data_IF_844943103572
#
_entry.id   IF_844943103572
#
_cell.length_a   1.000
_cell.length_b   1.000
_cell.length_c   1.000
_cell.angle_alpha   90.00
_cell.angle_beta   90.00
_cell.angle_gamma   90.00
#
_symmetry.space_group_name_H-M   'P 1'
#
loop_
_entity.id
_entity.type
_entity.pdbx_description
1 polymer ?
#
# COMPACT_ATOMS: atom_id res chain seq x y z
N UNK A 1 2.10 13.84 17.32
CA UNK A 1 1.10 13.81 17.90
C UNK A 1 0.90 15.07 18.30
N UNK A 2 -0.44 16.27 18.24
CA UNK A 2 -0.65 16.84 19.05
C UNK A 2 -1.46 17.22 19.94
N UNK A 3 -1.29 15.98 20.52
CA UNK A 3 -1.64 15.89 22.09
C UNK A 3 -0.70 16.87 23.12
N UNK A 4 -1.07 17.73 23.47
CA UNK A 4 -0.90 19.28 24.31
C UNK A 4 -1.64 19.26 25.24
N UNK A 5 -2.32 18.76 25.92
CA UNK A 5 -3.27 18.57 27.33
C UNK A 5 -3.12 16.93 28.21
N UNK A 6 -2.86 17.04 29.36
CA UNK A 6 -2.21 15.77 29.95
C UNK A 6 -3.19 14.55 29.91
N UNK A 7 -4.53 15.06 30.02
CA UNK A 7 -5.73 14.41 29.72
C UNK A 7 -5.56 12.90 28.02
N UNK A 8 -5.07 14.08 26.77
CA UNK A 8 -4.82 13.86 25.55
C UNK A 8 -3.90 12.72 25.86
N UNK A 9 -2.40 13.39 26.42
CA UNK A 9 -1.53 12.44 26.11
C UNK A 9 -1.58 10.81 26.85
N UNK A 10 -2.36 11.35 27.74
CA UNK A 10 -2.67 9.88 29.09
C UNK A 10 -3.72 8.84 28.10
N UNK A 11 -4.62 9.53 27.64
CA UNK A 11 -5.16 8.66 26.57
C UNK A 11 -4.50 8.13 25.03
N UNK A 12 -3.52 9.22 24.73
CA UNK A 12 -2.63 8.80 23.24
C UNK A 12 -1.80 7.63 23.66
N UNK A 13 -0.97 7.54 24.96
CA UNK A 13 -0.13 6.76 25.66
C UNK A 13 -0.81 5.16 25.95
N UNK A 14 -1.71 5.61 26.60
CA UNK A 14 -2.65 4.22 26.89
C UNK A 14 -3.01 2.95 25.53
N UNK A 15 -3.59 4.14 24.15
CA UNK A 15 -3.56 3.22 23.10
C UNK A 15 -2.75 2.99 22.73
N UNK A 16 -1.54 3.64 22.59
CA UNK A 16 -0.27 3.19 21.81
C UNK A 16 0.31 1.55 22.38
N UNK A 17 -0.07 1.40 24.04
CA UNK A 17 0.49 0.29 24.71
C UNK A 17 -0.53 -0.83 24.15
N UNK A 18 -1.38 -0.04 23.43
CA UNK A 18 -2.41 -1.92 22.66
C UNK A 18 -1.93 -2.15 21.84
N UNK A 19 -0.96 -1.83 20.70
CA UNK A 19 -0.12 -1.96 20.36
C UNK A 19 1.25 -2.90 20.56
N UNK A 20 0.98 -4.00 19.93
CA UNK A 20 2.43 -5.46 20.42
C UNK A 20 3.22 -4.54 20.70
N UNK A 21 3.77 -3.38 21.15
CA UNK A 21 5.50 -2.63 20.67
C UNK A 21 5.94 -3.24 22.16
N UNK A 22 7.56 -3.55 21.97
CA UNK A 22 8.50 -3.85 22.97
C UNK A 22 8.61 -2.73 24.25
N UNK A 23 8.78 -1.68 23.64
CA UNK A 23 8.85 -0.20 24.53
C UNK A 23 8.19 1.04 23.79
N UNK A 24 7.43 1.80 24.61
CA UNK A 24 6.89 3.01 24.21
C UNK A 24 8.07 4.35 24.60
N UNK A 25 8.66 5.03 23.48
CA UNK A 25 9.98 6.03 23.89
C UNK A 25 8.91 7.14 23.43
N UNK A 26 9.06 8.06 24.72
CA UNK A 26 7.81 9.40 24.32
C UNK A 26 8.87 10.48 24.43
N UNK A 27 8.75 11.73 23.25
CA UNK A 27 9.35 12.79 23.51
C UNK A 27 8.13 14.06 23.46
N UNK A 28 7.99 14.52 24.48
CA UNK A 28 7.19 15.63 24.70
C UNK A 28 7.94 17.39 24.93
N UNK A 29 6.90 17.54 23.80
CA UNK A 29 7.74 19.30 23.67
C UNK A 29 6.22 19.98 24.82
N UNK A 30 6.45 20.74 25.79
CA UNK A 30 5.38 21.47 26.54
C UNK A 30 5.44 22.68 25.60
N UNK A 31 3.92 23.02 25.77
CA UNK A 31 2.91 23.77 24.84
C UNK A 31 2.83 25.23 25.67
N UNK A 32 3.19 26.77 26.21
CA UNK A 32 2.49 27.58 26.23
C UNK A 32 3.28 27.32 28.21
N UNK A 33 3.88 28.51 28.45
CA UNK A 33 4.19 28.37 29.81
C UNK A 33 3.25 28.78 31.10
N UNK A 34 1.95 29.59 30.52
CA UNK A 34 0.76 29.64 31.38
C UNK A 34 0.20 27.89 31.40
N UNK A 35 0.11 27.66 30.77
CA UNK A 35 -0.47 25.98 30.68
C UNK A 35 0.79 24.74 31.46
N UNK A 36 1.86 25.12 31.12
CA UNK A 36 2.94 24.12 31.35
C UNK A 36 2.29 24.62 33.36
N UNK A 37 2.40 25.84 33.87
CA UNK A 37 2.27 26.73 35.19
C UNK A 37 1.10 25.75 35.88
N UNK A 38 0.13 26.35 34.72
CA UNK A 38 -1.18 25.73 35.88
C UNK A 38 -1.41 24.14 35.87
N UNK A 39 -0.60 23.13 34.73
CA UNK A 39 -0.89 22.13 34.72
C UNK A 39 -0.24 21.12 34.93
N UNK A 40 0.62 21.54 35.84
CA UNK A 40 2.20 20.66 36.09
C UNK A 40 2.06 19.95 37.01
N UNK A 41 1.02 19.93 37.88
CA UNK A 41 0.50 18.24 38.38
C UNK A 41 0.15 17.52 38.10
N UNK A 42 -0.92 17.97 36.76
CA UNK A 42 -1.40 16.47 35.81
C UNK A 42 0.21 15.98 34.98
N UNK A 43 0.27 17.08 34.03
CA UNK A 43 1.43 16.78 33.49
C UNK A 43 2.62 15.69 33.98
N UNK A 44 2.70 15.92 35.74
CA UNK A 44 3.56 14.97 36.51
C UNK A 44 3.03 13.80 36.34
N UNK A 45 1.92 13.37 36.38
CA UNK A 45 1.95 11.99 36.08
C UNK A 45 0.96 11.73 35.01
N UNK A 46 1.14 12.52 33.60
CA UNK A 46 0.14 11.73 32.59
C UNK A 46 1.00 11.34 31.72
N UNK A 47 2.66 10.82 32.15
CA UNK A 47 3.70 10.21 31.35
C UNK A 47 3.62 8.56 31.85
N UNK A 48 2.65 8.07 33.11
CA UNK A 48 3.11 6.69 33.30
C UNK A 48 3.01 5.30 32.36
N UNK A 49 2.56 5.69 31.32
CA UNK A 49 2.31 4.62 30.49
C UNK A 49 3.65 4.21 29.31
N UNK A 50 4.85 5.89 29.57
CA UNK A 50 5.75 5.67 28.83
C UNK A 50 7.23 4.96 29.40
N UNK A 51 8.21 3.93 28.89
CA UNK A 51 8.95 2.98 29.21
C UNK A 51 10.24 4.54 29.47
N UNK A 52 10.62 5.20 28.50
CA UNK A 52 11.41 6.52 28.55
C UNK A 52 10.76 7.98 28.14
N UNK A 53 11.06 8.85 28.77
CA UNK A 53 10.39 9.98 28.61
C UNK A 53 11.64 10.85 28.24
N UNK A 54 11.29 11.70 27.03
CA UNK A 54 12.35 13.03 26.98
C UNK A 54 11.31 14.33 27.18
N UNK A 55 12.11 15.15 27.55
CA UNK A 55 10.96 16.41 28.00
C UNK A 55 11.95 17.47 27.41
N UNK A 56 11.20 18.18 26.34
CA UNK A 56 12.14 19.73 25.77
C UNK A 56 11.88 21.24 26.80
N UNK A 57 12.26 21.96 26.47
CA UNK A 57 12.27 23.21 26.61
C UNK A 57 10.28 23.89 26.36
N UNK A 58 9.91 24.39 27.03
CA UNK A 58 8.45 24.85 26.53
C UNK A 58 8.53 25.87 25.05
N UNK A 59 7.86 25.22 24.57
CA UNK A 59 7.27 26.09 23.44
C UNK A 59 6.02 27.48 23.45
N UNK A 60 7.09 28.48 23.75
CA UNK A 60 6.58 29.90 24.26
C UNK A 60 4.52 29.95 23.59
N UNK A 61 4.57 29.85 22.16
CA UNK A 61 3.74 29.88 21.03
C UNK A 61 3.46 31.46 21.66
N UNK A 62 4.15 32.48 21.22
CA UNK A 62 4.12 33.81 21.37
C UNK A 62 4.00 34.42 22.79
N UNK A 63 3.75 33.50 24.02
CA UNK A 63 3.83 34.13 25.45
C UNK A 63 4.85 34.13 26.11
N UNK A 64 5.03 35.55 26.83
CA UNK A 64 6.33 36.07 27.58
C UNK A 64 6.94 35.13 28.24
N UNK A 65 7.97 34.66 28.73
CA UNK A 65 8.55 33.78 29.34
C UNK A 65 8.54 34.14 30.97
N UNK A 66 7.98 33.17 31.65
CA UNK A 66 7.32 33.06 33.49
C UNK A 66 8.31 32.92 34.16
N UNK A 67 9.16 33.66 34.98
CA UNK A 67 10.42 33.19 35.78
C UNK A 67 9.97 32.09 36.04
N UNK A 68 10.89 31.01 36.22
CA UNK A 68 10.82 29.09 36.90
C UNK A 68 10.13 28.38 36.02
N UNK A 69 9.41 28.89 35.10
CA UNK A 69 8.39 28.04 34.43
C UNK A 69 8.96 27.90 33.09
N UNK A 70 9.83 26.39 33.60
CA UNK A 70 10.72 25.77 31.99
C UNK A 70 10.21 24.41 32.09
N UNK A 71 10.93 23.52 30.99
CA UNK A 71 10.82 22.21 30.28
C UNK A 71 11.44 21.55 31.71
N UNK A 72 12.32 22.08 32.40
CA UNK A 72 13.36 21.56 33.49
C UNK A 72 12.33 21.28 34.58
N UNK A 73 11.70 22.68 34.94
CA UNK A 73 10.48 22.54 36.35
C UNK A 73 10.08 21.42 35.84
N UNK A 74 9.14 20.93 34.69
CA UNK A 74 8.26 19.90 34.73
C UNK A 74 8.89 18.50 34.75
N UNK A 75 10.51 18.65 34.11
CA UNK A 75 10.69 17.54 34.32
C UNK A 75 11.34 16.97 35.78
N UNK A 76 11.84 17.35 36.50
CA UNK A 76 11.85 17.69 37.94
C UNK A 76 10.23 17.11 39.01
N UNK A 77 9.27 17.55 38.24
CA UNK A 77 8.05 16.94 39.02
C UNK A 77 7.50 15.46 38.07
N UNK A 78 8.34 15.54 37.02
CA UNK A 78 7.79 14.21 36.15
C UNK A 78 8.58 12.85 36.90
N UNK A 79 9.78 13.29 37.72
CA UNK A 79 11.17 12.79 38.06
C UNK A 79 10.69 12.29 39.79
N UNK A 80 9.84 13.09 39.88
CA UNK A 80 9.65 13.11 41.40
C UNK A 80 8.58 11.87 41.55
N UNK A 81 7.97 11.81 40.73
CA UNK A 81 6.85 10.94 40.38
C UNK A 81 7.43 9.64 40.11
N UNK A 82 8.57 9.28 39.93
CA UNK A 82 9.37 8.02 39.51
C UNK A 82 9.41 7.41 38.14
N UNK A 83 8.93 8.69 37.57
CA UNK A 83 9.10 8.27 35.82
C UNK A 83 10.50 8.43 35.09
N UNK A 84 10.96 7.27 34.56
CA UNK A 84 12.24 7.57 33.44
C UNK A 84 12.18 8.71 32.93
N UNK A 85 12.49 10.09 33.40
CA UNK A 85 12.49 11.12 32.59
C UNK A 85 14.07 12.08 32.11
N UNK A 86 14.40 12.69 30.75
CA UNK A 86 15.68 12.91 30.82
C UNK A 86 15.15 14.35 30.07
N UNK A 87 15.62 15.76 30.57
CA UNK A 87 15.36 17.01 30.01
C UNK A 87 16.67 17.46 28.66
N UNK A 88 16.34 17.89 27.80
CA UNK A 88 16.99 18.39 26.72
C UNK A 88 16.84 19.62 26.71
N UNK A 89 17.66 20.30 26.73
CA UNK A 89 17.22 22.18 25.90
C UNK A 89 17.29 22.23 25.10
N UNK A 90 17.81 21.68 23.71
CA UNK A 90 18.02 21.88 22.66
C UNK A 90 17.35 19.91 21.70
N UNK A 91 16.23 21.07 21.06
CA UNK A 91 15.73 20.26 20.21
C UNK A 91 16.62 19.44 18.87
N UNK A 92 17.75 19.96 18.57
CA UNK A 92 19.03 19.59 17.72
C UNK A 92 19.50 18.30 18.07
N UNK A 93 19.10 18.11 19.63
CA UNK A 93 20.17 16.85 20.11
C UNK A 93 19.10 15.78 20.07
N UNK A 94 17.92 15.83 20.24
CA UNK A 94 16.76 15.20 20.64
C UNK A 94 16.59 13.80 19.39
N UNK A 95 16.71 13.99 18.04
CA UNK A 95 16.82 13.24 17.30
C UNK A 95 18.35 11.89 17.62
N UNK A 96 19.08 12.21 17.96
CA UNK A 96 20.77 11.59 18.30
C UNK A 96 20.36 10.87 19.45
N UNK A 97 20.19 11.47 20.81
CA UNK A 97 19.32 10.97 21.95
C UNK A 97 18.31 10.04 21.77
N UNK A 98 17.76 10.36 21.07
CA UNK A 98 16.54 8.88 20.72
C UNK A 98 16.78 8.06 20.00
N UNK A 99 17.72 8.28 18.93
CA UNK A 99 18.28 7.11 18.23
C UNK A 99 18.85 6.65 18.75
N UNK A 100 19.72 6.76 20.28
CA UNK A 100 20.82 6.32 20.54
C UNK A 100 20.06 5.17 21.39
N UNK A 101 19.22 5.53 22.51
CA UNK A 101 18.43 4.72 22.83
C UNK A 101 17.54 3.92 22.06
N UNK A 102 16.41 3.99 20.64
CA UNK A 102 15.82 2.81 20.17
C UNK A 102 16.33 1.48 19.95
N UNK A 103 15.79 0.41 20.25
CA UNK A 103 16.09 -0.92 19.63
C UNK A 103 14.61 -1.36 18.62
N UNK A 104 15.28 -2.47 18.13
CA UNK A 104 14.20 -2.98 17.23
C UNK A 104 12.74 -3.49 17.54
N UNK A 105 11.48 -2.86 17.38
CA UNK A 105 10.29 -3.37 18.37
C UNK A 105 9.45 -2.03 19.30
N UNK A 106 10.84 -1.48 19.53
CA UNK A 106 10.12 -0.45 19.85
C UNK A 106 9.04 0.58 19.09
N UNK A 107 8.46 1.79 20.09
CA UNK A 107 7.52 2.56 18.75
C UNK A 107 8.01 3.78 19.50
N UNK A 108 8.14 4.92 18.91
CA UNK A 108 8.83 6.07 19.33
C UNK A 108 7.44 6.96 18.74
N UNK A 109 6.96 7.62 19.76
CA UNK A 109 6.30 8.92 19.79
C UNK A 109 6.44 10.40 20.24
N UNK A 110 6.50 10.87 19.04
CA UNK A 110 6.66 12.62 19.51
C UNK A 110 5.68 13.55 19.54
N UNK A 111 5.16 13.99 20.86
CA UNK A 111 3.67 15.03 21.03
C UNK A 111 4.44 15.98 21.40
N UNK A 112 3.46 16.92 20.92
CA UNK A 112 3.10 18.60 21.68
C UNK A 112 2.40 19.58 20.51
N UNK A 113 2.88 20.76 20.68
CA UNK A 113 2.50 21.39 19.82
C UNK A 113 4.11 22.60 19.86
N UNK A 114 4.40 22.61 18.37
CA UNK A 114 5.63 23.45 17.96
C UNK A 114 6.49 22.75 17.26
N UNK A 115 7.90 22.97 17.36
CA UNK A 115 8.85 22.44 16.06
C UNK A 115 9.18 21.04 16.57
N UNK A 116 8.69 20.35 17.90
CA UNK A 116 9.26 18.92 17.92
C UNK A 116 9.23 17.93 16.95
N UNK A 117 7.61 18.57 15.92
CA UNK A 117 7.47 17.58 14.60
C UNK A 117 8.36 17.67 13.89
N UNK A 118 9.39 18.81 13.21
CA UNK A 118 10.89 19.02 12.39
C UNK A 118 11.94 17.87 12.99
N UNK A 119 12.05 17.62 14.63
CA UNK A 119 12.83 16.65 15.05
C UNK A 119 12.23 15.56 15.01
N UNK A 120 10.91 14.67 14.48
CA UNK A 120 10.48 13.71 14.47
C UNK A 120 11.14 13.26 13.00
N UNK A 121 10.73 14.37 12.25
CA UNK A 121 11.08 13.99 10.21
C UNK A 121 12.64 13.61 10.34
N UNK A 122 13.36 14.98 11.11
CA UNK A 122 14.61 14.56 10.82
C UNK A 122 15.20 12.83 11.05
N UNK A 123 14.55 12.87 12.57
CA UNK A 123 14.73 11.34 12.80
C UNK A 123 14.38 10.58 12.13
N UNK A 124 13.34 10.37 11.57
CA UNK A 124 12.71 9.29 10.47
C UNK A 124 13.70 9.57 9.62
N UNK A 125 13.98 10.78 8.68
CA UNK A 125 14.70 10.95 7.70
C UNK A 125 16.08 10.10 7.54
N UNK A 126 17.08 10.24 8.94
CA UNK A 126 18.12 10.02 9.41
C UNK A 126 18.27 8.41 9.06
N UNK A 127 17.11 7.79 10.14
CA UNK A 127 16.29 6.04 10.11
C UNK A 127 16.83 5.71 8.92
N UNK A 128 15.82 6.57 7.62
CA UNK A 128 15.63 5.85 6.21
C UNK A 128 16.91 5.92 5.44
N UNK A 129 17.95 7.04 6.04
CA UNK A 129 19.43 7.46 5.66
C UNK A 129 20.55 6.38 6.44
N UNK A 130 20.17 5.64 7.42
CA UNK A 130 20.74 4.51 8.03
C UNK A 130 20.40 3.45 6.82
N UNK A 131 19.33 2.95 6.34
CA UNK A 131 19.02 1.85 5.78
C UNK A 131 19.62 1.99 4.54
N UNK A 132 20.63 2.71 3.94
CA UNK A 132 21.82 2.14 2.38
C UNK A 132 22.72 1.08 2.59
N UNK A 133 23.59 1.01 4.17
CA UNK A 133 23.92 -0.10 4.54
C UNK A 133 23.44 -1.25 4.40
N UNK A 134 22.00 -1.29 4.94
CA UNK A 134 21.31 -2.65 4.57
C UNK A 134 20.78 -2.85 3.62
N UNK A 135 20.83 -1.83 2.65
CA UNK A 135 20.39 -1.68 1.35
C UNK A 135 21.36 -2.54 0.09
N UNK A 136 22.75 -2.28 0.51
CA UNK A 136 23.80 -2.89 -0.23
C UNK A 136 24.05 -4.17 0.31
N UNK A 137 24.01 -4.52 1.77
CA UNK A 137 23.75 -5.93 2.11
C UNK A 137 22.73 -6.80 1.70
N UNK A 138 21.78 -6.13 1.82
CA UNK A 138 20.56 -7.12 1.15
C UNK A 138 20.26 -7.18 -0.43
N UNK A 139 21.03 -6.16 -1.18
CA UNK A 139 21.02 -6.36 -2.20
C UNK A 139 21.95 -7.63 -2.41
N UNK A 140 23.23 -7.46 -1.76
CA UNK A 140 23.58 -8.78 -2.42
C UNK A 140 23.47 -9.70 -1.43
N UNK A 141 22.96 -10.21 -0.48
CA UNK A 141 22.02 -11.15 -0.46
C UNK A 141 20.99 -11.74 -1.05
N UNK A 142 19.84 -10.80 -1.84
CA UNK A 142 19.41 -11.37 -2.73
C UNK A 142 20.49 -11.59 -3.97
N UNK A 143 21.37 -11.36 -4.37
CA UNK A 143 22.33 -11.63 -5.46
C UNK A 143 22.74 -13.20 -5.36
N UNK A 144 23.54 -13.40 -4.24
CA UNK A 144 23.90 -14.50 -3.46
C UNK A 144 22.94 -15.78 -3.66
N UNK A 145 21.42 -15.17 -3.34
CA UNK A 145 20.41 -16.16 -3.37
C UNK A 145 19.26 -16.55 -4.50
N UNK A 146 19.77 -15.77 -5.76
CA UNK A 146 19.13 -15.70 -6.54
C UNK A 146 20.03 -16.66 -8.15
N UNK A 147 19.49 -17.00 -8.80
CA UNK A 147 20.20 -17.47 -10.05
C UNK A 147 20.10 -16.22 -11.36
N UNK A 148 21.17 -16.40 -12.04
CA UNK A 148 21.17 -15.28 -12.86
C UNK A 148 19.97 -14.91 -14.47
N UNK A 149 18.81 -15.89 -14.01
CA UNK A 149 17.79 -16.03 -14.40
C UNK A 149 16.69 -15.01 -13.68
N UNK A 150 16.70 -14.89 -12.54
CA UNK A 150 15.91 -13.69 -11.89
C UNK A 150 16.36 -12.50 -12.51
N UNK A 151 15.29 -11.18 -12.31
CA UNK A 151 15.86 -10.18 -12.88
C UNK A 151 16.11 -9.67 -11.79
N UNK A 152 16.78 -8.71 -10.82
CA UNK A 152 17.44 -7.97 -10.22
C UNK A 152 18.03 -6.46 -10.68
N UNK A 153 17.17 -5.87 -10.08
CA UNK A 153 17.04 -4.44 -10.32
C UNK A 153 17.26 -3.64 -9.14
N UNK A 154 18.12 -2.27 -8.43
CA UNK A 154 18.12 -1.71 -8.13
C UNK A 154 17.37 0.09 -8.58
N UNK A 155 16.59 0.93 -7.56
CA UNK A 155 16.45 2.06 -8.35
C UNK A 155 15.29 1.83 -9.47
N UNK A 156 14.49 0.38 -9.84
CA UNK A 156 13.46 -0.15 -10.90
C UNK A 156 12.61 1.47 -10.73
N UNK A 157 12.49 2.01 -12.06
CA UNK A 157 10.98 3.02 -12.30
C UNK A 157 9.81 1.85 -12.40
N UNK A 158 8.74 2.24 -11.51
CA UNK A 158 8.16 1.24 -12.21
C UNK A 158 6.32 1.87 -12.87
N UNK A 159 6.81 3.14 -13.04
CA UNK A 159 6.22 3.73 -14.24
C UNK A 159 5.43 2.60 -15.70
N UNK A 160 6.44 1.16 -15.84
CA UNK A 160 6.58 0.72 -17.25
C UNK A 160 6.29 -0.42 -16.66
N UNK A 161 5.93 -0.93 -15.56
CA UNK A 161 5.27 -1.57 -14.78
C UNK A 161 3.86 -1.59 -14.26
N UNK A 162 3.24 -0.77 -14.65
CA UNK A 162 2.14 -0.36 -14.28
C UNK A 162 1.10 0.10 -15.42
N UNK A 163 0.13 -0.13 -15.45
CA UNK A 163 -1.04 -0.09 -17.05
C UNK A 163 -1.50 1.65 -16.72
N UNK A 164 -1.29 2.17 -15.95
CA UNK A 164 -1.74 3.31 -15.52
C UNK A 164 -0.26 4.32 -16.37
N UNK A 165 0.55 3.63 -16.31
CA UNK A 165 2.06 4.05 -16.60
C UNK A 165 2.62 5.05 -15.68
N UNK A 166 2.79 5.10 -15.00
CA UNK A 166 2.50 5.86 -13.55
C UNK A 166 3.97 5.09 -12.45
N UNK A 167 4.40 5.92 -11.85
CA UNK A 167 5.18 4.93 -10.44
C UNK A 167 6.69 5.81 -10.29
N UNK A 168 6.84 5.85 -9.25
CA UNK A 168 8.57 6.32 -9.14
C UNK A 168 9.18 4.82 -9.09
N UNK A 169 10.55 5.15 -8.43
CA UNK A 169 11.33 3.91 -8.63
C UNK A 169 10.98 2.77 -7.20
N UNK A 170 11.28 1.91 -7.47
CA UNK A 170 11.48 0.51 -6.29
C UNK A 170 12.74 0.87 -5.83
N UNK A 171 13.39 0.62 -4.88
CA UNK A 171 14.57 0.41 -4.16
C UNK A 171 14.97 -0.93 -4.49
N UNK A 172 14.28 -1.84 -4.61
CA UNK A 172 14.79 -3.05 -5.46
C UNK A 172 13.91 -3.68 -6.06
N UNK A 173 13.95 -4.39 -7.00
CA UNK A 173 12.97 -4.71 -8.51
C UNK A 173 13.53 -6.69 -8.50
N UNK A 174 11.92 -7.35 -8.08
CA UNK A 174 13.00 -8.94 -8.36
C UNK A 174 11.90 -9.78 -8.72
N UNK A 175 12.05 -10.11 -9.96
CA UNK A 175 11.22 -11.19 -11.17
C UNK A 175 12.06 -12.86 -10.39
N UNK A 176 11.63 -13.64 -9.42
CA UNK A 176 11.97 -14.51 -8.63
C UNK A 176 12.00 -15.58 -10.29
N UNK A 177 12.82 -16.67 -10.48
CA UNK A 177 12.86 -17.52 -11.69
C UNK A 177 12.35 -18.48 -11.30
N UNK A 178 12.16 -19.04 -9.89
CA UNK A 178 11.84 -20.12 -8.90
C UNK A 178 10.94 -19.69 -7.85
N UNK A 179 10.09 -20.79 -7.42
CA UNK A 179 9.78 -20.63 -6.21
C UNK A 179 10.51 -20.75 -4.68
N UNK A 180 11.55 -21.77 -5.18
CA UNK A 180 12.60 -21.43 -4.10
C UNK A 180 13.26 -20.26 -4.11
N UNK A 181 13.67 -19.46 -5.39
CA UNK A 181 13.79 -18.20 -5.02
C UNK A 181 13.10 -17.20 -4.55
N UNK A 182 11.70 -17.58 -5.05
CA UNK A 182 10.72 -16.17 -4.35
C UNK A 182 10.98 -16.56 -2.91
N UNK A 183 10.52 -18.30 -2.11
CA UNK A 183 11.03 -18.31 -0.56
C UNK A 183 11.94 -17.60 0.27
N UNK A 184 13.18 -17.66 -1.05
CA UNK A 184 14.92 -16.90 -0.65
C UNK A 184 14.60 -15.93 -0.56
N UNK A 185 13.93 -15.00 -1.15
CA UNK A 185 13.58 -13.65 -1.38
C UNK A 185 12.82 -13.26 -0.02
N UNK A 186 11.66 -13.95 0.21
CA UNK A 186 10.95 -13.52 1.63
C UNK A 186 11.74 -13.60 2.89
N UNK A 187 12.54 -14.46 2.95
CA UNK A 187 13.08 -14.97 3.97
C UNK A 187 14.44 -13.48 4.11
N UNK A 188 14.78 -12.99 3.16
CA UNK A 188 16.17 -12.65 3.00
C UNK A 188 14.71 -11.15 3.55
N UNK A 189 13.68 -10.99 3.26
CA UNK A 189 13.39 -9.76 3.05
C UNK A 189 12.74 -9.05 4.82
N UNK A 190 12.04 -10.66 6.03
CA UNK A 190 12.11 -10.96 7.19
C UNK A 190 13.66 -10.63 7.76
N UNK A 191 14.42 -11.58 7.26
CA UNK A 191 16.05 -11.15 8.22
C UNK A 191 16.50 -9.83 7.88
N UNK A 192 16.48 -9.21 6.69
CA UNK A 192 16.76 -7.66 7.06
C UNK A 192 15.78 -6.62 7.21
N UNK A 193 14.79 -6.99 7.73
CA UNK A 193 13.59 -5.49 7.98
C UNK A 193 12.84 -5.42 6.53
N UNK A 194 13.21 -5.99 5.45
CA UNK A 194 12.85 -4.99 4.36
C UNK A 194 11.52 -5.47 3.75
N UNK A 195 10.66 -4.15 3.89
CA UNK A 195 9.01 -4.59 3.63
C UNK A 195 9.38 -5.01 2.09
N UNK A 196 8.04 -5.66 1.86
CA UNK A 196 7.87 -6.21 0.23
C UNK A 196 6.28 -5.61 -0.22
N UNK A 197 6.56 -5.36 -1.32
CA UNK A 197 4.92 -5.43 -1.94
C UNK A 197 4.79 -6.44 -3.19
N UNK A 198 4.25 -6.87 -3.26
CA UNK A 198 3.35 -8.08 -4.59
C UNK A 198 3.26 -7.10 -5.57
N UNK A 199 3.89 -7.38 -7.01
CA UNK A 199 3.43 -6.43 -8.46
C UNK A 199 3.19 -7.46 -9.31
N UNK A 200 1.59 -7.85 -9.44
CA UNK A 200 1.05 -7.67 -10.68
C UNK A 200 1.24 -7.35 -11.94
N UNK A 201 0.65 -7.00 -12.51
CA UNK A 201 0.71 -6.18 -14.07
C UNK A 201 0.29 -4.49 -13.99
N UNK A 202 0.31 -4.26 -12.85
CA UNK A 202 -0.31 -3.06 -11.85
C UNK A 202 -1.26 -2.29 -12.24
N UNK A 203 -2.30 -3.28 -13.01
CA UNK A 203 -3.49 -2.89 -13.07
C UNK A 203 -4.51 -2.39 -12.71
N UNK A 204 -4.59 -2.12 -11.19
CA UNK A 204 -5.36 -1.03 -10.20
C UNK A 204 -4.36 -0.71 -8.94
N UNK A 205 -3.36 -0.21 -9.91
CA UNK A 205 -2.23 0.56 -8.78
C UNK A 205 -2.03 2.10 -9.56
N UNK A 206 -2.37 2.95 -8.50
CA UNK A 206 -1.46 4.06 -8.19
C UNK A 206 -0.36 4.27 -7.72
N UNK A 207 1.03 4.07 -8.19
CA UNK A 207 2.02 4.29 -7.57
C UNK A 207 2.88 5.78 -7.17
N UNK A 208 3.35 5.97 -6.06
CA UNK A 208 3.45 7.42 -6.32
C UNK A 208 4.74 7.86 -6.45
N UNK A 209 5.24 8.95 -6.93
CA UNK A 209 6.09 9.88 -7.57
C UNK A 209 7.38 9.37 -6.67
N UNK A 210 7.55 9.30 -5.80
CA UNK A 210 8.37 8.85 -4.58
C UNK A 210 8.66 7.24 -4.88
N UNK A 211 8.18 6.46 -5.32
CA UNK A 211 7.83 5.15 -5.33
C UNK A 211 7.89 4.15 -4.45
N UNK A 212 8.27 3.00 -4.37
CA UNK A 212 8.13 2.26 -2.73
C UNK A 212 9.77 2.36 -2.52
N UNK A 213 9.52 2.03 -0.93
CA UNK A 213 10.86 0.99 -0.21
C UNK A 213 10.74 -0.08 -0.10
N UNK A 214 11.99 -0.67 0.17
CA UNK A 214 11.82 -1.89 -0.06
C UNK A 214 11.47 -2.90 -1.13
N UNK A 215 11.10 -4.00 -1.24
CA UNK A 215 11.07 -4.74 -2.59
C UNK A 215 9.85 -4.97 -3.12
N UNK A 216 10.01 -4.81 -4.20
CA UNK A 216 8.80 -4.79 -5.42
C UNK A 216 9.12 -6.25 -5.90
N UNK A 217 8.17 -7.33 -5.53
CA UNK A 217 8.41 -8.56 -5.95
C UNK A 217 7.17 -9.01 -6.99
N UNK A 218 7.58 -9.44 -8.32
CA UNK A 218 6.71 -9.63 -9.50
C UNK A 218 6.91 -10.83 -10.20
N UNK A 219 6.14 -11.72 -9.95
CA UNK A 219 6.11 -13.11 -10.40
C UNK A 219 5.54 -12.88 -11.99
N UNK A 220 6.38 -12.58 -12.77
CA UNK A 220 6.66 -12.21 -14.51
C UNK A 220 7.01 -13.27 -15.32
N UNK A 221 8.13 -14.29 -14.71
CA UNK A 221 9.00 -15.28 -15.40
C UNK A 221 8.23 -16.38 -15.70
N UNK A 222 8.59 -17.11 -17.23
CA UNK A 222 7.86 -18.24 -17.45
C UNK A 222 7.47 -19.24 -16.52
N UNK A 223 8.37 -19.14 -15.84
CA UNK A 223 7.83 -20.72 -14.50
C UNK A 223 6.79 -20.10 -13.77
N UNK A 224 6.08 -18.64 -13.77
CA UNK A 224 5.13 -18.39 -12.65
C UNK A 224 4.25 -17.91 -13.96
N UNK A 225 4.19 -17.80 -15.26
CA UNK A 225 3.73 -17.34 -15.76
C UNK A 225 2.79 -18.47 -17.04
N UNK A 226 3.18 -19.55 -16.74
CA UNK A 226 2.99 -20.63 -17.43
C UNK A 226 1.21 -21.09 -17.69
N UNK A 227 0.52 -21.90 -18.67
CA UNK A 227 -1.20 -21.92 -18.57
C UNK A 227 -0.76 -23.77 -19.05
N UNK A 228 -0.59 -24.54 -18.38
CA UNK A 228 -0.99 -25.79 -18.82
C UNK A 228 -2.68 -26.51 -19.24
N UNK A 229 -3.15 -27.08 -19.73
CA UNK A 229 -4.76 -27.37 -20.31
C UNK A 229 -4.25 -29.02 -19.71
N UNK A 230 -5.23 -29.74 -18.57
CA UNK A 230 -5.55 -30.86 -18.51
C UNK A 230 -6.82 -31.34 -18.59
N UNK A 231 -7.37 -32.10 -19.28
CA UNK A 231 -8.50 -32.06 -19.65
C UNK A 231 -9.66 -30.93 -19.88
N UNK A 232 -11.01 -30.43 -18.61
CA UNK A 232 -11.17 -29.25 -18.73
C UNK A 232 -10.79 -27.99 -17.33
N UNK A 233 -9.15 -28.56 -17.00
CA UNK A 233 -8.75 -27.68 -15.93
C UNK A 233 -7.68 -27.14 -16.97
N UNK A 234 -7.30 -25.71 -16.42
CA UNK A 234 -6.70 -24.79 -16.57
C UNK A 234 -5.72 -24.57 -15.73
N UNK A 235 -4.39 -25.15 -15.34
CA UNK A 235 -3.67 -24.60 -13.96
C UNK A 235 -2.49 -23.49 -15.11
N UNK A 236 -2.59 -22.73 -13.59
CA UNK A 236 -2.21 -21.04 -14.23
C UNK A 236 -1.47 -20.36 -13.06
N UNK A 237 -0.10 -20.60 -13.52
CA UNK A 237 0.54 -19.50 -12.54
C UNK A 237 0.04 -18.19 -12.45
N UNK A 238 0.92 -17.47 -11.50
CA UNK A 238 -0.45 -15.94 -10.95
C UNK A 238 0.68 -15.00 -11.26
N UNK A 239 1.70 -15.34 -12.47
CA UNK A 239 2.49 -14.50 -13.58
C UNK A 239 1.54 -14.72 -14.66
N UNK A 240 0.18 -15.51 -15.17
CA UNK A 240 -0.58 -15.83 -15.93
C UNK A 240 -0.94 -14.77 -16.71
N UNK A 241 -1.23 -13.97 -17.62
CA UNK A 241 -1.84 -12.69 -18.23
C UNK A 241 -3.64 -13.58 -18.44
N UNK A 242 -4.22 -13.06 -17.77
CA UNK A 242 -5.93 -13.04 -17.50
C UNK A 242 -6.46 -13.21 -19.64
N UNK A 243 -5.75 -12.12 -20.06
CA UNK A 243 -5.89 -12.54 -21.90
C UNK A 243 -5.12 -13.88 -22.21
N UNK A 244 -4.54 -14.09 -21.91
CA UNK A 244 -3.89 -15.80 -22.08
C UNK A 244 -4.33 -16.61 -21.72
N UNK A 245 -4.90 -16.75 -20.52
CA UNK A 245 -6.23 -17.91 -19.43
C UNK A 245 -7.10 -18.00 -20.61
N UNK A 246 -7.89 -16.92 -21.38
CA UNK A 246 -8.94 -16.73 -21.77
C UNK A 246 -8.69 -17.12 -23.43
N UNK A 247 -7.33 -16.67 -23.86
CA UNK A 247 -7.24 -17.35 -24.80
C UNK A 247 -7.07 -19.08 -25.32
N UNK A 248 -5.94 -19.36 -23.94
CA UNK A 248 -6.03 -20.75 -24.07
C UNK A 248 -7.31 -21.78 -24.29
N UNK A 249 -8.01 -21.00 -23.09
CA UNK A 249 -9.73 -21.72 -22.55
C UNK A 249 -10.16 -21.75 -24.12
N UNK A 250 -10.17 -20.51 -25.05
CA UNK A 250 -10.68 -20.90 -26.69
C UNK A 250 -10.25 -21.87 -27.57
N UNK A 251 -8.77 -21.78 -27.27
CA UNK A 251 -7.82 -22.74 -28.58
C UNK A 251 -8.52 -24.44 -27.88
N UNK A 252 -8.94 -24.63 -26.79
CA UNK A 252 -9.33 -26.06 -26.02
C UNK A 252 -10.49 -25.85 -26.20
N UNK A 253 -11.39 -24.78 -26.70
CA UNK A 253 -13.09 -25.15 -26.69
C UNK A 253 -13.34 -25.16 -25.01
N UNK A 254 -12.82 -24.07 -24.05
CA UNK A 254 -13.36 -24.64 -22.74
C UNK A 254 -14.26 -23.25 -22.45
N UNK A 255 -14.98 -23.10 -22.14
CA UNK A 255 -15.97 -21.31 -21.51
C UNK A 255 -16.13 -21.23 -20.30
N UNK A 256 -16.60 -20.37 -20.15
CA UNK A 256 -16.96 -20.02 -18.41
C UNK A 256 -15.71 -19.01 -18.50
N UNK A 257 -14.55 -18.85 -19.00
CA UNK A 257 -13.48 -18.00 -19.18
C UNK A 257 -13.69 -16.92 -19.93
N UNK A 258 -14.40 -17.03 -20.21
CA UNK A 258 -13.98 -15.72 -21.55
C UNK A 258 -14.05 -14.33 -20.74
N UNK A 259 -14.78 -14.11 -19.74
CA UNK A 259 -14.54 -12.65 -19.24
C UNK A 259 -13.65 -12.26 -18.90
N UNK A 260 -12.60 -13.07 -18.80
CA UNK A 260 -10.99 -12.65 -18.40
C UNK A 260 -10.33 -11.81 -19.57
N UNK A 261 -11.18 -12.27 -20.60
CA UNK A 261 -9.99 -11.34 -22.06
C UNK A 261 -10.68 -9.81 -21.83
N UNK A 262 -11.64 -9.48 -20.88
CA UNK A 262 -11.99 -7.80 -20.74
C UNK A 262 -10.75 -7.50 -19.35
N UNK A 263 -9.89 -8.18 -19.06
CA UNK A 263 -10.06 -7.79 -17.66
C UNK A 263 -8.50 -8.05 -17.67
N UNK A 264 -7.58 -6.65 -17.66
CA UNK A 264 -6.26 -6.15 -17.82
C UNK A 264 -5.48 -6.96 -16.23
N UNK A 265 -5.05 -7.50 -16.25
CA UNK A 265 -4.64 -8.53 -14.83
C UNK A 265 -3.32 -9.63 -14.96
N UNK A 266 -2.68 -10.26 -13.95
CA UNK A 266 -2.15 -11.67 -13.95
C UNK A 266 -3.28 -12.14 -13.10
N UNK A 267 -2.93 -13.75 -13.07
CA UNK A 267 -3.96 -14.32 -12.39
C UNK A 267 -3.98 -14.30 -10.81
N UNK A 268 -2.48 -14.03 -10.04
CA UNK A 268 -2.25 -13.77 -9.22
C UNK A 268 -3.38 -12.51 -8.11
N UNK A 269 -2.89 -11.22 -9.21
CA UNK A 269 -3.93 -9.69 -8.87
C UNK A 269 -5.45 -10.06 -9.24
N UNK A 270 -5.90 -11.00 -9.98
CA UNK A 270 -7.08 -11.74 -10.14
C UNK A 270 -7.54 -12.13 -8.79
N UNK A 271 -6.89 -13.30 -8.30
CA UNK A 271 -7.11 -13.92 -7.04
C UNK A 271 -7.19 -12.85 -5.60
N UNK A 272 -6.29 -12.19 -6.02
CA UNK A 272 -6.44 -10.49 -4.66
C UNK A 272 -7.17 -10.22 -4.66
N UNK A 273 -8.12 -10.10 -5.74
CA UNK A 273 -8.97 -8.86 -6.46
C UNK A 273 -10.43 -9.36 -6.42
N UNK A 274 -10.65 -10.79 -6.26
CA UNK A 274 -11.70 -11.74 -7.04
C UNK A 274 -12.32 -11.12 -8.24
N UNK A 275 -11.47 -10.78 -9.27
CA UNK A 275 -11.75 -9.89 -10.39
C UNK A 275 -12.75 -10.55 -10.93
N UNK A 276 -13.79 -9.79 -11.06
CA UNK A 276 -15.15 -9.71 -12.21
C UNK A 276 -15.54 -9.09 -13.21
N UNK A 277 -15.45 -9.68 -14.41
CA UNK A 277 -16.45 -8.49 -15.82
C UNK A 277 -17.84 -9.74 -15.74
N UNK A 278 -18.20 -8.84 -16.67
CA UNK A 278 -19.59 -9.39 -17.20
C UNK A 278 -20.82 -10.44 -16.77
N UNK A 279 -20.64 -10.55 -15.16
CA UNK A 279 -21.41 -10.92 -14.52
C UNK A 279 -21.29 -12.29 -13.94
N UNK A 280 -19.82 -12.68 -14.51
CA UNK A 280 -18.78 -13.26 -13.87
C UNK A 280 -17.36 -13.13 -12.54
N UNK A 281 -17.26 -13.77 -11.79
CA UNK A 281 -16.06 -13.37 -10.89
C UNK A 281 -14.68 -14.52 -10.80
N UNK A 282 -13.57 -14.60 -11.06
CA UNK A 282 -12.61 -14.92 -10.66
C UNK A 282 -12.64 -16.43 -10.17
N UNK A 283 -13.18 -16.22 -8.49
CA UNK A 283 -13.89 -17.42 -7.68
C UNK A 283 -14.90 -18.35 -8.22
N UNK A 284 -16.14 -17.95 -9.26
CA UNK A 284 -16.65 -18.85 -9.69
C UNK A 284 -15.95 -19.96 -10.53
N UNK A 285 -14.74 -19.35 -11.15
CA UNK A 285 -14.29 -20.92 -12.19
C UNK A 285 -12.70 -21.26 -11.54
N UNK A 286 -12.30 -21.22 -10.24
CA UNK A 286 -11.37 -21.49 -9.27
C UNK A 286 -11.73 -22.62 -8.74
N UNK A 287 -11.05 -23.69 -8.50
CA UNK A 287 -11.49 -25.14 -8.37
C UNK A 287 -10.57 -25.25 -7.09
N UNK A 288 -9.25 -24.95 -7.19
CA UNK A 288 -7.70 -24.77 -6.50
C UNK A 288 -7.34 -23.66 -6.42
N UNK A 289 -6.34 -23.08 -5.37
CA UNK A 289 -5.87 -21.95 -5.25
C UNK A 289 -4.55 -22.98 -4.77
N UNK A 290 -2.69 -21.98 -5.01
CA UNK A 290 -1.70 -22.45 -4.50
C UNK A 290 -0.94 -21.11 -4.20
N UNK A 291 -1.05 -21.13 -3.03
CA UNK A 291 0.06 -20.11 -2.50
C UNK A 291 1.13 -19.68 -1.52
N UNK A 292 1.78 -19.29 -1.13
CA UNK A 292 3.12 -19.20 -0.41
C UNK A 292 3.02 -17.99 0.87
N UNK A 293 2.97 -18.48 2.57
CA UNK A 293 3.25 -17.91 3.64
C UNK A 293 4.63 -16.75 2.99
N UNK A 294 4.54 -15.69 4.23
CA UNK A 294 6.01 -15.07 4.34
C UNK A 294 7.18 -16.08 4.53
N UNK A 295 6.64 -17.40 5.27
CA UNK A 295 7.74 -18.12 5.98
C UNK A 295 8.58 -19.15 4.27
N UNK A 296 8.30 -18.69 3.29
CA UNK A 296 8.46 -19.23 2.00
C UNK A 296 7.48 -21.09 1.91
N UNK A 297 6.96 -21.34 2.53
CA UNK A 297 6.05 -22.37 2.38
C UNK A 297 5.10 -22.09 1.25
N UNK A 298 4.83 -23.27 0.76
CA UNK A 298 3.49 -23.22 -0.18
C UNK A 298 2.82 -24.65 0.44
N UNK A 299 1.28 -23.75 0.06
CA UNK A 299 0.17 -24.16 0.47
C UNK A 299 -0.96 -24.56 -0.62
N UNK A 300 -1.74 -25.52 -0.86
CA UNK A 300 -3.24 -25.45 -1.46
C UNK A 300 -3.97 -25.80 -1.04
N UNK A 301 -5.58 -24.95 -1.50
CA UNK A 301 -6.37 -24.78 -1.18
C UNK A 301 -7.87 -25.17 -1.67
N UNK A 302 -8.51 -26.05 -1.73
CA UNK A 302 -9.84 -25.72 -2.81
C UNK A 302 -10.56 -24.22 -2.24
N UNK A 303 -11.12 -23.73 -3.37
CA UNK A 303 -11.48 -22.24 -3.62
C UNK A 303 -12.86 -22.61 -2.29
N UNK A 304 -13.18 -23.77 -2.22
CA UNK A 304 -14.67 -23.80 -1.25
C UNK A 304 -14.26 -23.49 0.42
N UNK A 305 -12.99 -23.36 0.35
CA UNK A 305 -12.09 -23.35 1.83
C UNK A 305 -11.88 -22.39 1.94
N UNK A 306 -12.33 -21.22 0.83
CA UNK A 306 -11.04 -19.94 0.83
C UNK A 306 -12.48 -18.95 1.10
N UNK A 307 -12.15 -18.27 2.02
CA UNK A 307 -13.44 -17.13 2.05
C UNK A 307 -12.77 -16.13 1.06
N UNK A 308 -13.82 -15.39 0.25
CA UNK A 308 -13.79 -14.48 -0.59
C UNK A 308 -15.03 -13.43 -0.64
N UNK A 309 -14.63 -12.21 -0.91
CA UNK A 309 -15.37 -11.02 -0.53
C UNK A 309 -15.68 -10.68 -1.87
N UNK A 310 -16.41 -9.73 -1.80
CA UNK A 310 -16.94 -8.58 -3.29
C UNK A 310 -15.50 -7.98 -3.42
N UNK A 311 -14.96 -8.31 -4.99
CA UNK A 311 -13.40 -7.52 -4.86
C UNK A 311 -12.55 -7.54 -4.10
N UNK A 312 -12.16 -8.71 -3.65
CA UNK A 312 -11.19 -9.00 -2.65
C UNK A 312 -11.19 -10.71 -1.86
N UNK A 313 -10.03 -11.00 -1.38
CA UNK A 313 -9.36 -12.17 -0.97
C UNK A 313 -8.61 -11.69 0.09
N UNK A 314 -9.35 -12.10 1.22
CA UNK A 314 -8.51 -11.70 2.69
C UNK A 314 -7.09 -12.35 3.13
N UNK A 315 -7.26 -13.84 2.51
CA UNK A 315 -6.04 -14.38 2.65
C UNK A 315 -5.40 -13.98 1.76
N UNK A 316 -5.10 -13.34 0.78
CA UNK A 316 -3.49 -12.89 0.03
C UNK A 316 -3.63 -11.75 0.16
N UNK A 317 -3.82 -11.18 1.43
CA UNK A 317 -3.64 -9.69 2.08
C UNK A 317 -2.45 -10.44 2.73
N UNK A 318 -2.29 -11.54 3.25
CA UNK A 318 -1.32 -12.07 4.07
C UNK A 318 -0.45 -13.02 3.64
N UNK A 319 -0.84 -13.59 2.33
CA UNK A 319 -0.34 -14.54 1.23
C UNK A 319 0.32 -14.50 0.12
N UNK A 320 1.36 -14.59 -0.53
CA UNK A 320 1.52 -14.74 -1.99
C UNK A 320 0.77 -15.52 -3.23
N UNK A 321 0.30 -15.32 -4.45
CA UNK A 321 -0.24 -16.41 -4.65
C UNK A 321 0.83 -16.96 -5.78
N UNK A 322 0.65 -18.40 -5.71
CA UNK A 322 1.53 -18.91 -6.74
C UNK A 322 1.23 -19.01 -7.64
N UNK A 323 -0.60 -19.64 -8.26
CA UNK A 323 -1.23 -19.94 -9.56
C UNK A 323 -2.86 -20.48 -8.47
N UNK A 324 -3.57 -20.94 -9.38
CA UNK A 324 -4.73 -21.74 -9.16
C UNK A 324 -5.24 -22.40 -10.37
N UNK A 325 -6.28 -23.41 -10.35
CA UNK A 325 -6.87 -24.44 -11.44
C UNK A 325 -7.62 -24.08 -11.31
N UNK A 326 -8.25 -23.49 -12.90
CA UNK A 326 -9.51 -22.85 -13.32
C UNK A 326 -10.19 -24.05 -13.82
N UNK A 327 -11.36 -24.35 -13.54
CA UNK A 327 -12.35 -25.20 -14.44
C UNK A 327 -13.46 -24.44 -15.86
N UNK A 328 -13.05 -24.87 -16.58
CA UNK A 328 -13.77 -24.75 -18.07
C UNK A 328 -15.13 -25.40 -18.58
N UNK A 329 -16.03 -25.24 -18.98
CA UNK A 329 -17.02 -25.69 -19.38
C UNK A 329 -16.74 -26.64 -20.83
N UNK A 330 -16.91 -27.58 -21.60
CA UNK A 330 -16.10 -28.34 -22.67
C UNK A 330 -17.05 -27.43 -23.64
N UNK A 331 -17.37 -26.42 -25.07
CA UNK A 331 -17.94 -25.82 -25.17
C UNK A 331 -17.32 -25.87 -26.97
N UNK A 332 -17.94 -25.50 -28.14
CA UNK A 332 -17.54 -25.72 -29.70
C UNK A 332 -16.55 -24.35 -29.61
N UNK A 333 -15.63 -24.12 -29.82
CA UNK A 333 -14.56 -22.71 -30.12
C UNK A 333 -15.47 -21.67 -30.45
N UNK A 334 -16.24 -22.52 -31.88
CA UNK A 334 -17.09 -21.41 -32.20
C UNK A 334 -17.84 -20.32 -31.70
N UNK A 335 -18.86 -21.18 -30.15
CA UNK A 335 -19.38 -20.77 -29.25
C UNK A 335 -18.54 -20.22 -28.08
N UNK A 336 -17.37 -20.21 -28.13
CA UNK A 336 -16.35 -19.65 -27.16
C UNK A 336 -15.81 -18.31 -27.94
N UNK A 337 -15.17 -18.37 -28.79
CA UNK A 337 -14.84 -17.29 -29.97
C UNK A 337 -16.57 -16.06 -30.04
N UNK A 338 -17.21 -16.41 -30.47
CA UNK A 338 -18.62 -15.33 -30.09
C UNK A 338 -18.35 -15.10 -28.79
N UNK A 339 -18.54 -15.52 -27.87
CA UNK A 339 -18.39 -14.90 -26.53
C UNK A 339 -17.64 -13.74 -26.13
N UNK A 340 -16.39 -14.40 -26.66
CA UNK A 340 -14.94 -13.58 -26.49
C UNK A 340 -15.34 -12.18 -26.66
N UNK A 341 -15.76 -12.28 -28.52
CA UNK A 341 -15.60 -11.31 -29.33
C UNK A 341 -17.15 -10.23 -28.42
N UNK A 342 -18.37 -10.94 -28.39
CA UNK A 342 -19.30 -9.75 -27.95
C UNK A 342 -18.45 -9.10 -26.45
N UNK A 343 -17.79 -10.07 -25.64
CA UNK A 343 -17.06 -9.13 -24.42
C UNK A 343 -16.23 -7.97 -24.61
N UNK A 344 -15.14 -8.76 -25.58
CA UNK A 344 -14.24 -7.75 -25.93
C UNK A 344 -14.65 -6.42 -26.70
N UNK A 345 -15.44 -6.17 -27.49
CA UNK A 345 -16.66 -5.26 -28.20
C UNK A 345 -17.50 -4.59 -27.04
N UNK A 346 -17.96 -5.12 -26.15
CA UNK A 346 -18.49 -4.28 -25.02
C UNK A 346 -17.41 -3.44 -23.95
N UNK A 347 -16.12 -3.78 -24.01
CA UNK A 347 -15.27 -3.48 -23.44
C UNK A 347 -14.74 -2.32 -24.19
N UNK A 348 -14.26 -1.96 -25.42
CA UNK A 348 -13.83 -1.44 -26.09
C UNK A 348 -15.07 -0.72 -26.60
N UNK A 349 -16.00 -0.67 -26.50
CA UNK A 349 -17.24 0.70 -26.93
C UNK A 349 -17.27 1.76 -25.54
N UNK A 350 -17.28 0.72 -24.52
CA UNK A 350 -17.26 1.53 -22.72
C UNK A 350 -16.12 1.89 -22.04
N UNK A 351 -15.09 1.57 -22.51
CA UNK A 351 -14.08 1.96 -21.68
C UNK A 351 -12.86 2.40 -22.36
N UNK A 352 -12.19 3.02 -21.97
CA UNK A 352 -10.60 3.70 -22.76
C UNK A 352 -9.78 2.75 -23.09
N UNK A 353 -9.23 3.09 -24.46
CA UNK A 353 -8.09 2.24 -25.03
C UNK A 353 -6.53 2.76 -24.15
N UNK A 354 -6.35 4.07 -23.57
CA UNK A 354 -5.74 4.57 -23.31
C UNK A 354 -5.09 3.89 -21.67
N UNK A 355 -3.95 4.63 -21.50
CA UNK A 355 -3.36 3.89 -20.18
C UNK A 355 -3.96 4.15 -18.98
N UNK A 356 -4.55 3.62 -18.04
CA UNK A 356 -5.05 3.61 -17.00
C UNK A 356 -5.30 2.56 -15.96
N UNK A 357 -5.35 2.53 -14.67
CA UNK A 357 -5.66 1.82 -13.68
C UNK A 357 -6.78 1.31 -13.36
N UNK A 358 -8.11 1.12 -14.09
CA UNK A 358 -9.40 0.80 -14.64
C UNK A 358 -10.76 1.71 -13.46
N UNK A 359 -11.22 1.25 -13.36
CA UNK A 359 -11.97 2.30 -12.23
C UNK A 359 -11.68 3.39 -11.12
N UNK A 360 -11.30 4.29 -10.86
CA UNK A 360 -11.17 4.93 -9.97
C UNK A 360 -11.10 5.12 -9.31
N UNK A 361 -12.98 5.22 -8.85
CA UNK A 361 -13.99 4.96 -7.39
C UNK A 361 -14.39 3.93 -8.09
N UNK A 362 -15.08 3.37 -6.55
CA UNK A 362 -16.22 2.50 -5.91
C UNK A 362 -17.24 3.47 -6.62
N UNK A 363 -18.57 2.41 -6.82
CA UNK A 363 -19.57 2.89 -7.41
C UNK A 363 -20.30 3.80 -5.50
N UNK A 364 -20.70 4.68 -5.50
CA UNK A 364 -21.65 5.17 -4.30
C UNK A 364 -23.28 4.46 -4.71
N UNK A 365 -23.51 3.96 -3.41
CA UNK A 365 -24.82 3.09 -3.64
C UNK A 365 -26.06 3.80 -4.46
N UNK A 366 -26.36 5.35 -4.18
CA UNK A 366 -26.94 6.09 -5.06
C UNK A 366 -27.13 6.04 -6.78
N UNK A 367 -25.61 5.88 -6.86
CA UNK A 367 -25.33 6.52 -8.78
C UNK A 367 -23.91 6.04 -9.12
N UNK A 368 -23.82 5.24 -10.11
CA UNK A 368 -22.59 4.73 -10.47
C UNK A 368 -21.85 5.95 -10.83
N UNK A 369 -20.28 5.62 -10.12
CA UNK A 369 -19.45 6.45 -9.93
C UNK A 369 -18.87 7.10 -11.32
N UNK A 370 -19.23 6.61 -12.65
CA UNK A 370 -19.29 6.85 -13.74
C UNK A 370 -20.02 7.93 -14.17
N UNK A 371 -21.34 7.90 -14.13
CA UNK A 371 -22.36 8.14 -14.82
C UNK A 371 -22.30 9.73 -13.72
N UNK A 372 -22.15 9.48 -12.14
CA UNK A 372 -21.63 11.16 -11.34
C UNK A 372 -21.23 11.92 -12.12
N UNK A 373 -19.84 11.37 -12.30
CA UNK A 373 -18.42 12.28 -13.30
C UNK A 373 -19.09 12.81 -14.35
N UNK A 374 -19.84 12.19 -15.07
CA UNK A 374 -20.46 12.37 -16.49
C UNK A 374 -21.74 13.56 -16.52
N UNK A 375 -22.52 13.24 -15.27
CA UNK A 375 -23.39 14.24 -15.18
C UNK A 375 -22.77 15.74 -14.56
N UNK A 376 -22.02 15.66 -13.41
CA UNK A 376 -20.97 16.63 -13.41
C UNK A 376 -20.35 17.91 -14.20
N UNK A 377 -20.25 16.84 -15.59
CA UNK A 377 -19.05 17.71 -17.15
C UNK A 377 -18.07 17.71 -16.42
N UNK A 378 -17.31 16.69 -15.77
CA UNK A 378 -15.97 16.19 -15.50
C UNK A 378 -15.33 15.61 -16.84
N UNK A 379 -15.96 14.96 -17.21
CA UNK A 379 -15.31 14.10 -18.91
C UNK A 379 -14.08 15.11 -19.24
N UNK A 380 -13.25 14.97 -19.99
CA UNK A 380 -12.01 15.71 -20.70
C UNK A 380 -11.43 16.71 -19.50
N UNK A 381 -11.70 16.89 -17.96
CA UNK A 381 -10.47 17.56 -17.30
C UNK A 381 -9.39 17.08 -17.48
N UNK A 382 -8.55 18.13 -17.03
CA UNK A 382 -6.95 17.94 -17.30
C UNK A 382 -6.49 18.15 -15.84
N UNK A 383 -5.29 17.24 -15.48
CA UNK A 383 -4.11 18.06 -14.44
C UNK A 383 -2.95 17.71 -15.17
N UNK A 384 -2.00 18.23 -15.50
CA UNK A 384 -0.72 17.78 -15.83
C UNK A 384 -0.85 16.53 -17.30
N UNK A 385 -0.31 15.66 -17.32
CA UNK A 385 -0.68 14.76 -18.11
C UNK A 385 -1.66 13.63 -17.51
N UNK A 386 -2.80 13.77 -16.88
CA UNK A 386 -3.58 13.12 -16.20
C UNK A 386 -5.03 13.83 -17.15
N UNK A 387 -6.26 12.94 -17.16
CA UNK A 387 -7.73 13.24 -17.96
C UNK A 387 -8.45 12.39 -17.47
N UNK A 388 -9.97 12.93 -16.61
CA UNK A 388 -11.12 12.30 -16.94
C UNK A 388 -10.89 11.91 -18.48
N UNK A 389 -11.40 10.51 -18.73
CA UNK A 389 -11.48 9.82 -20.02
C UNK A 389 -13.21 10.42 -20.24
N UNK A 390 -12.99 10.69 -22.00
CA UNK A 390 -14.02 11.13 -22.71
C UNK A 390 -15.14 9.82 -22.61
N UNK A 391 -14.44 8.53 -22.70
CA UNK A 391 -15.18 7.35 -22.98
C UNK A 391 -16.10 6.96 -21.86
N UNK A 392 -15.37 7.16 -20.20
CA UNK A 392 -15.90 6.74 -18.91
C UNK A 392 -15.61 7.19 -18.10
N UNK A 393 -16.41 8.41 -16.99
CA UNK A 393 -16.41 9.32 -16.36
C UNK A 393 -15.26 8.68 -15.14
N UNK A 394 -15.52 7.48 -15.21
CA UNK A 394 -14.64 6.84 -13.62
C UNK A 394 -13.46 6.63 -13.94
N UNK A 395 -12.61 6.81 -15.04
CA UNK A 395 -11.71 6.28 -15.91
C UNK A 395 -10.51 7.78 -15.46
N UNK A 396 -9.30 7.60 -15.22
CA UNK A 396 -8.62 8.06 -15.09
C UNK A 396 -7.28 7.41 -16.03
N UNK A 397 -6.77 8.63 -17.37
CA UNK A 397 -6.30 8.65 -18.26
C UNK A 397 -5.26 9.15 -18.43
N UNK A 398 -3.92 8.28 -18.53
CA UNK A 398 -2.53 8.87 -18.71
C UNK A 398 -2.15 9.48 -20.20
N UNK A 399 -2.23 10.57 -20.27
CA UNK A 399 -2.25 11.41 -22.00
C UNK A 399 -0.56 10.94 -22.57
N UNK A 400 0.38 10.60 -21.79
CA UNK A 400 1.76 10.33 -22.26
C UNK A 400 2.61 10.52 -21.28
N UNK A 401 2.32 11.56 -20.65
CA UNK A 401 3.45 12.29 -19.43
C UNK A 401 2.98 12.29 -18.16
N UNK A 402 1.82 11.80 -17.85
CA UNK A 402 1.11 11.89 -16.38
C UNK A 402 1.98 11.62 -14.98
N UNK A 403 1.86 12.15 -13.88
CA UNK A 403 2.99 12.35 -12.83
C UNK A 403 1.62 11.56 -11.79
N UNK A 404 2.19 10.66 -10.82
CA UNK A 404 1.05 10.50 -9.95
C UNK A 404 0.20 11.16 -9.02
N UNK A 405 1.39 12.55 -9.28
CA UNK A 405 0.90 13.80 -8.57
C UNK A 405 -0.59 14.34 -9.45
N UNK A 406 -0.14 14.10 -10.55
CA UNK A 406 -1.01 14.79 -11.29
C UNK A 406 -2.59 13.57 -11.08
N UNK A 407 -2.64 12.50 -11.02
CA UNK A 407 -3.23 11.88 -10.86
C UNK A 407 -4.06 12.07 -9.68
N UNK A 408 -3.09 12.48 -8.51
CA UNK A 408 -4.38 12.23 -7.50
C UNK A 408 -4.60 14.33 -6.94
N UNK A 409 -4.15 14.88 -7.89
CA UNK A 409 -4.88 15.83 -7.69
C UNK A 409 -5.95 15.59 -8.36
N UNK A 410 -6.24 15.33 -10.12
CA UNK A 410 -7.52 15.32 -10.34
C UNK A 410 -8.36 14.41 -9.42
N UNK A 411 -8.36 13.30 -9.05
CA UNK A 411 -8.79 12.49 -8.54
C UNK A 411 -9.29 13.44 -7.57
N UNK A 412 -8.74 14.69 -6.33
CA UNK A 412 -9.40 15.05 -5.24
C UNK A 412 -10.42 16.41 -5.41
N UNK A 413 -9.83 16.60 -6.72
CA UNK A 413 -11.22 17.50 -7.92
C UNK A 413 -12.05 16.86 -7.83
N UNK A 414 -12.34 15.87 -8.47
CA UNK A 414 -13.57 15.05 -8.86
C UNK A 414 -14.49 14.63 -7.60
N UNK A 415 -13.74 14.45 -6.55
CA UNK A 415 -14.25 14.51 -5.04
C UNK A 415 -14.88 15.25 -4.37
N UNK A 416 -14.14 16.54 -4.72
CA UNK A 416 -14.37 17.55 -4.03
C UNK A 416 -16.07 18.62 -4.84
N UNK A 417 -15.83 17.88 -5.87
CA UNK A 417 -16.32 18.26 -7.21
C UNK A 417 -18.40 17.30 -6.74
N UNK A 418 -18.24 16.34 -6.81
CA UNK A 418 -19.09 15.82 -6.03
C UNK A 418 -19.82 15.48 -5.05
N UNK A 419 -18.80 15.70 -3.77
CA UNK A 419 -19.38 16.02 -2.56
C UNK A 419 -20.12 17.66 -2.56
N UNK A 420 -19.53 18.65 -3.62
CA UNK A 420 -20.34 19.88 -3.34
C UNK A 420 -21.76 20.07 -4.36
N UNK A 421 -21.52 19.15 -5.49
CA UNK A 421 -22.84 19.27 -5.76
C UNK A 421 -23.80 18.49 -5.51
N UNK A 422 -23.71 17.34 -5.12
CA UNK A 422 -24.32 16.28 -4.50
C UNK A 422 -24.52 15.29 -3.26
N UNK A 423 -23.30 15.93 -2.12
CA UNK A 423 -23.22 15.48 -1.09
C UNK A 423 -22.22 14.29 -0.72
N UNK A 424 -22.15 13.32 -2.13
CA UNK A 424 -21.50 12.40 -2.08
C UNK A 424 -19.94 12.05 -2.05
N UNK A 425 -19.78 11.89 -1.09
CA UNK A 425 -18.02 11.10 -0.58
C UNK A 425 -17.82 10.05 -1.70
N UNK A 426 -16.81 10.31 -2.46
CA UNK A 426 -16.29 9.43 -3.59
C UNK A 426 -15.11 8.42 -2.38
N UNK A 427 -15.01 7.35 -2.53
CA UNK A 427 -13.81 6.44 -2.08
C UNK A 427 -13.40 5.91 -3.58
N UNK A 428 -12.12 5.79 -3.41
CA UNK A 428 -11.11 4.64 -4.60
C UNK A 428 -11.33 3.95 -4.28
N UNK A 429 -10.87 3.11 -5.73
CA UNK A 429 -11.46 1.69 -5.78
C UNK A 429 -9.77 1.34 -6.22
N UNK A 430 -8.81 2.16 -7.46
CA UNK A 430 -7.44 2.29 -7.21
C UNK A 430 -6.63 2.50 -5.70
N UNK A 431 -5.91 0.75 -5.79
CA UNK A 431 -5.14 1.04 -4.31
C UNK A 431 -3.73 2.10 -4.98
N UNK A 432 -3.85 2.72 -4.02
CA UNK A 432 -2.75 3.94 -3.98
C UNK A 432 -1.54 3.66 -2.97
N UNK A 433 -0.29 3.00 -3.62
CA UNK A 433 0.90 3.10 -3.04
C UNK A 433 2.03 4.25 -3.32
N UNK A 434 3.42 3.68 -2.13
CA UNK A 434 4.44 4.19 -2.03
C UNK A 434 4.55 6.11 -1.55
N UNK A 435 5.67 6.60 -1.87
CA UNK A 435 5.57 8.14 -1.37
C UNK A 435 5.81 9.11 -2.51
#
# INVERSE_FOLDING_TARGET
DYGHHPSEIAATLKALRGLDCRRLLVVFQPHRYTRTQHLLKEFATCFADADKLWLTEVYAASEAEIPGVNGALLAEAVRAQGQNVEFTGSLKELPDAVRAAMQPGDLVLFLGAGDVTSAAHELAERLREEMPTNKEQFFAALSAATSSATVLRQNEPLAKKTTLRVGGPADFYVEPAAEVELAAVLRLCGEHQVPFVMLGRGSNLLIKDGGIRGAVICLAHPNFSRVEIIGNRLHCGAGAKLKTVAVEAKRHGLSSLEFLEGIPGSVGGALRMNAGAMGSWMFDVVETIRFMDCAGQAHERKASEVNVEYRGCPLFKNHIALGATLEGEPATREVVEQRMQTFSRKRWTSQPAASSAGCIFKNPGPIPAGKLIDELGLKGMRVGGAAVSDVHGNFIVNQGNATAKDVLALIEIVRQRAKAARGIDLETEVEILGE
#
